data_IF_872605207974
#
_entry.id   IF_872605207974
#
_cell.length_a   1.000
_cell.length_b   1.000
_cell.length_c   1.000
_cell.angle_alpha   90.00
_cell.angle_beta   90.00
_cell.angle_gamma   90.00
#
_symmetry.space_group_name_H-M   'P 1'
#
loop_
_entity.id
_entity.type
_entity.pdbx_description
1 polymer ?
#
# COMPACT_ATOMS: atom_id res chain seq x y z
N UNK A 1 -25.19 -2.18 15.79
CA UNK A 1 -24.28 -3.66 15.14
C UNK A 1 -23.01 -2.75 14.95
N UNK A 2 -22.56 -3.52 15.36
CA UNK A 2 -20.90 -3.53 15.53
C UNK A 2 -20.67 -3.00 13.48
N UNK A 3 -19.33 -1.88 13.21
CA UNK A 3 -19.02 -1.69 12.06
C UNK A 3 -17.94 -3.10 11.22
N UNK A 4 -18.07 -3.35 10.53
CA UNK A 4 -17.60 -4.28 9.34
C UNK A 4 -15.99 -3.73 9.27
N UNK A 5 -15.06 -4.35 8.92
CA UNK A 5 -13.92 -4.20 8.70
C UNK A 5 -13.28 -3.52 7.83
N UNK A 6 -14.99 -3.83 6.42
CA UNK A 6 -14.73 -2.82 5.50
C UNK A 6 -14.91 -1.41 5.56
N UNK A 7 -15.76 -1.17 6.23
CA UNK A 7 -16.33 0.20 6.91
C UNK A 7 -15.10 0.48 7.55
N UNK A 8 -15.03 0.15 8.67
CA UNK A 8 -13.80 0.93 9.18
C UNK A 8 -12.17 1.30 8.30
N UNK A 9 -12.10 0.19 7.32
CA UNK A 9 -11.10 0.79 6.60
C UNK A 9 -11.23 1.65 5.37
N UNK A 10 -12.75 2.10 5.17
CA UNK A 10 -13.56 3.06 4.26
C UNK A 10 -13.30 4.66 5.26
N UNK A 11 -13.58 4.44 5.98
CA UNK A 11 -13.85 5.57 7.25
C UNK A 11 -12.26 6.16 7.42
N UNK A 12 -11.35 5.14 7.86
CA UNK A 12 -9.61 5.70 8.00
C UNK A 12 -9.28 6.51 6.51
N UNK A 13 -9.18 5.91 5.19
CA UNK A 13 -9.23 6.06 3.98
C UNK A 13 -9.87 8.07 3.96
N UNK A 14 -11.17 7.90 4.07
CA UNK A 14 -11.18 9.28 4.30
C UNK A 14 -10.64 10.37 5.34
N UNK A 15 -9.80 10.08 6.62
CA UNK A 15 -9.60 10.94 6.78
C UNK A 15 -8.05 11.39 5.98
N UNK A 16 -7.63 10.58 5.02
CA UNK A 16 -6.55 10.80 4.45
C UNK A 16 -5.77 12.23 4.38
N UNK A 17 -6.84 13.56 4.01
CA UNK A 17 -6.48 14.81 3.60
C UNK A 17 -6.32 15.56 4.71
N UNK A 18 -6.57 15.43 5.94
CA UNK A 18 -6.67 15.81 7.49
C UNK A 18 -5.51 15.25 7.92
N UNK A 19 -5.05 13.94 8.13
CA UNK A 19 -3.68 13.15 8.49
C UNK A 19 -2.73 13.76 7.67
N UNK A 20 -2.79 14.25 6.15
CA UNK A 20 -1.69 14.75 5.81
C UNK A 20 -1.21 16.21 5.88
N UNK A 21 -2.59 16.77 6.27
CA UNK A 21 -2.24 18.48 6.69
C UNK A 21 -2.01 18.31 8.12
N UNK A 22 -2.21 17.11 9.36
CA UNK A 22 -1.33 17.20 10.55
C UNK A 22 0.13 17.10 9.97
N UNK A 23 0.52 16.10 9.40
CA UNK A 23 1.96 15.80 8.63
C UNK A 23 2.35 16.88 8.62
N UNK A 24 1.49 17.90 7.38
CA UNK A 24 2.52 19.27 7.17
C UNK A 24 2.45 19.80 8.50
N UNK A 25 1.79 20.46 9.32
CA UNK A 25 1.77 21.10 10.65
C UNK A 25 2.66 20.62 11.72
N UNK A 26 2.94 19.10 11.39
CA UNK A 26 4.12 18.83 12.32
C UNK A 26 5.62 19.22 11.96
N UNK A 27 5.80 19.25 10.34
CA UNK A 27 6.41 19.30 9.55
C UNK A 27 7.45 20.88 9.49
N UNK A 28 6.17 21.49 9.87
CA UNK A 28 6.34 23.08 9.94
C UNK A 28 6.28 23.70 11.23
N UNK A 29 6.01 23.41 11.92
CA UNK A 29 6.13 23.25 13.61
C UNK A 29 7.24 23.63 14.54
N UNK A 30 7.85 24.84 15.04
CA UNK A 30 8.91 25.31 15.67
C UNK A 30 8.97 24.30 17.15
N UNK A 31 7.69 24.60 17.50
CA UNK A 31 7.92 23.92 18.85
C UNK A 31 8.06 22.22 18.75
N UNK A 32 8.16 21.45 17.59
CA UNK A 32 7.72 20.15 17.19
C UNK A 32 9.37 19.64 17.30
N UNK A 33 9.81 18.58 17.98
CA UNK A 33 11.33 17.98 17.91
C UNK A 33 11.70 17.51 16.62
N UNK A 34 12.91 17.92 16.27
CA UNK A 34 13.74 17.56 15.22
C UNK A 34 13.73 16.64 14.60
N UNK A 35 13.47 15.35 15.71
CA UNK A 35 12.68 13.94 14.93
C UNK A 35 11.47 13.61 14.47
N UNK A 36 10.54 14.80 15.18
CA UNK A 36 9.41 14.51 14.68
C UNK A 36 9.26 15.13 13.23
N UNK A 37 9.63 16.47 13.26
CA UNK A 37 9.71 17.16 11.78
C UNK A 37 10.06 16.36 10.45
N UNK A 38 11.16 15.39 10.99
CA UNK A 38 11.75 14.63 10.44
C UNK A 38 11.16 13.14 9.72
N UNK A 39 10.65 12.70 11.34
CA UNK A 39 9.19 11.42 10.84
C UNK A 39 8.22 11.72 9.82
N UNK A 40 7.90 13.46 10.24
CA UNK A 40 6.58 13.91 9.27
C UNK A 40 6.47 13.66 7.63
N UNK A 41 8.02 14.54 7.70
CA UNK A 41 8.83 14.92 6.16
C UNK A 41 9.06 13.11 5.45
N UNK A 42 9.47 12.14 6.26
CA UNK A 42 9.66 11.13 5.16
C UNK A 42 8.15 10.33 5.38
N UNK A 43 7.37 10.78 6.10
CA UNK A 43 5.94 9.57 5.47
C UNK A 43 5.05 10.55 4.43
N UNK A 44 5.59 11.79 4.21
CA UNK A 44 4.65 12.41 3.23
C UNK A 44 5.66 11.89 2.49
N UNK A 45 7.04 11.98 1.68
CA UNK A 45 7.71 11.60 0.84
C UNK A 45 7.59 9.78 0.46
N UNK A 46 7.58 9.05 1.25
CA UNK A 46 7.45 7.59 0.97
C UNK A 46 5.91 7.51 0.47
N UNK A 47 4.82 8.11 0.66
CA UNK A 47 3.41 8.19 0.01
C UNK A 47 3.33 8.77 -1.42
N UNK A 48 4.35 9.87 -1.64
CA UNK A 48 3.98 10.48 -2.78
C UNK A 48 5.01 9.78 -4.15
N UNK A 49 6.43 9.12 -3.24
CA UNK A 49 7.28 8.55 -4.39
C UNK A 49 7.64 7.41 -3.85
N UNK A 50 6.86 6.72 -3.16
CA UNK A 50 7.20 5.43 -2.23
C UNK A 50 8.78 5.38 -1.84
N UNK A 51 8.75 3.86 -1.07
CA UNK A 51 9.84 3.88 -0.48
C UNK A 51 11.45 3.81 -1.23
N UNK A 52 12.25 3.93 -0.86
CA UNK A 52 13.80 3.67 -0.97
C UNK A 52 13.32 2.14 -1.76
N UNK A 53 13.84 1.29 -2.76
CA UNK A 53 14.28 -0.04 -3.05
C UNK A 53 15.10 -0.53 -1.73
N UNK A 54 14.38 -1.73 -1.26
CA UNK A 54 14.80 -2.35 0.02
C UNK A 54 15.66 -3.02 -1.00
N UNK A 55 17.63 -3.28 -1.36
CA UNK A 55 17.75 -4.50 -1.40
C UNK A 55 17.80 -5.83 -0.41
N UNK A 56 17.33 -6.90 -1.33
CA UNK A 56 17.09 -8.02 -1.13
C UNK A 56 19.22 -8.74 -0.82
N UNK A 57 18.75 -8.65 0.88
CA UNK A 57 20.35 -9.39 1.15
C UNK A 57 20.04 -11.05 0.88
N UNK A 58 20.41 -11.37 -0.38
CA UNK A 58 20.44 -12.92 -0.15
C UNK A 58 21.39 -13.91 0.56
N UNK A 59 21.25 -14.38 1.87
CA UNK A 59 22.21 -15.24 2.37
C UNK A 59 22.18 -16.98 2.02
N UNK A 60 22.10 -16.62 0.54
CA UNK A 60 22.15 -18.16 -0.15
C UNK A 60 22.27 -17.85 -1.40
N UNK A 61 23.60 -18.47 -1.98
CA UNK A 61 23.95 -18.71 -3.53
C UNK A 61 22.61 -19.58 -4.78
N UNK A 62 21.92 -18.32 -4.89
CA UNK A 62 20.47 -18.66 -5.47
C UNK A 62 20.24 -17.74 -6.00
N UNK A 63 20.24 -17.53 -7.30
CA UNK A 63 19.74 -15.75 -8.21
C UNK A 63 18.33 -15.69 -8.14
N UNK A 64 18.03 -14.98 -7.53
CA UNK A 64 16.21 -14.56 -7.66
C UNK A 64 15.93 -14.45 -8.70
N UNK A 65 15.28 -15.58 -9.09
CA UNK A 65 14.48 -15.65 -9.81
C UNK A 65 12.81 -15.42 -9.60
N UNK A 66 12.79 -13.87 -10.30
CA UNK A 66 11.35 -13.46 -9.60
C UNK A 66 10.32 -14.06 -10.70
N UNK A 67 9.89 -15.20 -10.67
CA UNK A 67 9.11 -15.61 -11.19
C UNK A 67 7.26 -14.99 -10.75
N UNK A 68 6.89 -13.70 -11.77
CA UNK A 68 5.80 -13.02 -11.53
C UNK A 68 5.15 -13.97 -12.63
N UNK A 69 4.44 -15.08 -12.90
CA UNK A 69 3.76 -15.57 -13.76
C UNK A 69 2.35 -15.37 -13.54
N UNK A 70 1.53 -14.44 -14.80
CA UNK A 70 -0.04 -14.04 -14.30
C UNK A 70 -0.47 -14.35 -14.81
N UNK A 71 -1.24 -15.29 -14.93
CA UNK A 71 -2.51 -16.21 -16.00
C UNK A 71 -3.71 -15.35 -16.25
N UNK A 72 -4.09 -14.79 -17.37
CA UNK A 72 -5.42 -14.02 -17.38
C UNK A 72 -6.60 -15.13 -18.40
N UNK A 73 -7.37 -16.21 -17.64
CA UNK A 73 -7.90 -17.09 -18.06
C UNK A 73 -9.44 -16.02 -18.39
N UNK A 74 -9.48 -15.80 -19.67
CA UNK A 74 -11.31 -15.33 -20.15
C UNK A 74 -12.00 -16.42 -20.49
N UNK A 75 -12.98 -16.54 -19.75
CA UNK A 75 -14.28 -17.68 -20.16
C UNK A 75 -15.79 -16.59 -20.76
N UNK A 76 -15.71 -17.30 -21.78
CA UNK A 76 -16.98 -16.26 -22.11
C UNK A 76 -18.30 -17.36 -21.24
N UNK A 77 -19.34 -16.43 -20.68
CA UNK A 77 -20.37 -17.02 -20.09
C UNK A 77 -20.92 -17.97 -20.73
N UNK A 78 -21.13 -17.98 -21.97
CA UNK A 78 -22.70 -19.16 -22.83
C UNK A 78 -21.90 -20.42 -23.63
N UNK A 79 -20.58 -20.86 -22.48
CA UNK A 79 -20.51 -22.68 -22.62
C UNK A 79 -20.44 -23.57 -21.36
N UNK A 80 -21.24 -22.84 -20.22
CA UNK A 80 -21.12 -23.88 -19.07
C UNK A 80 -21.83 -25.07 -19.56
N UNK A 81 -23.28 -25.55 -20.69
CA UNK A 81 -23.68 -26.59 -20.43
C UNK A 81 -23.93 -26.53 -22.09
N UNK A 82 -23.41 -27.65 -22.62
CA UNK A 82 -23.82 -28.56 -23.78
C UNK A 82 -23.27 -30.19 -22.89
N UNK A 83 -23.91 -30.76 -22.84
CA UNK A 83 -23.90 -32.23 -22.33
C UNK A 83 -22.96 -32.94 -23.29
N UNK A 84 -22.38 -34.43 -22.42
CA UNK A 84 -22.21 -35.79 -22.76
C UNK A 84 -21.87 -35.62 -24.58
N UNK A 85 -20.73 -36.98 -24.54
CA UNK A 85 -20.71 -37.99 -24.47
C UNK A 85 -19.71 -39.01 -24.21
#
# INVERSE_FOLDING_TARGET
MAKTLTEIRSLARSHTRTALNVLVGIMRSKDATPAARVSAANAILDRGWGKAPQAIENSGDGQLELVHRIERVIVHPENSDRESI
#
